data_IF_833254770906
#
_entry.id   IF_833254770906
#
_cell.length_a   1.000
_cell.length_b   1.000
_cell.length_c   1.000
_cell.angle_alpha   90.00
_cell.angle_beta   90.00
_cell.angle_gamma   90.00
#
_symmetry.space_group_name_H-M   'P 1'
#
loop_
_entity.id
_entity.type
_entity.pdbx_description
1 polymer ?
#
# COMPACT_ATOMS: atom_id res chain seq x y z
N UNK A 1 -25.23 11.21 -46.58
CA UNK A 1 -26.36 11.26 -47.79
C UNK A 1 -26.15 9.33 -47.57
N UNK A 2 -26.76 8.63 -47.13
CA UNK A 2 -28.40 8.31 -47.15
C UNK A 2 -29.21 8.33 -46.32
N UNK A 3 -30.16 8.91 -46.22
CA UNK A 3 -31.59 8.13 -45.18
C UNK A 3 -32.32 7.16 -46.06
N UNK A 4 -32.34 6.50 -45.01
CA UNK A 4 -33.24 5.07 -45.30
C UNK A 4 -34.53 5.22 -44.83
N UNK A 5 -35.66 5.96 -45.00
CA UNK A 5 -36.49 5.92 -43.90
C UNK A 5 -37.50 4.62 -44.69
N UNK A 6 -37.31 3.82 -43.49
CA UNK A 6 -38.66 3.18 -43.41
C UNK A 6 -40.06 2.73 -42.59
N UNK A 7 -40.87 3.19 -43.01
CA UNK A 7 -41.97 3.88 -42.56
C UNK A 7 -43.00 2.33 -42.14
N UNK A 8 -43.32 2.17 -40.95
CA UNK A 8 -44.16 0.94 -40.89
C UNK A 8 -45.42 1.56 -40.14
N UNK A 9 -46.53 1.01 -40.47
CA UNK A 9 -48.21 1.17 -39.95
C UNK A 9 -48.69 0.35 -38.93
N UNK A 10 -48.64 0.27 -37.96
CA UNK A 10 -49.44 -0.43 -36.88
C UNK A 10 -50.89 -0.01 -36.90
N UNK A 11 -51.41 -0.84 -37.18
CA UNK A 11 -53.16 -0.81 -37.37
C UNK A 11 -53.90 -1.00 -36.30
N UNK A 12 -54.33 0.16 -35.27
CA UNK A 12 -55.38 -0.31 -34.38
C UNK A 12 -56.29 1.03 -34.31
N UNK A 13 -57.47 0.88 -34.68
CA UNK A 13 -58.55 2.12 -34.54
C UNK A 13 -58.55 3.06 -35.24
N UNK A 14 -59.73 3.72 -35.58
CA UNK A 14 -59.76 4.96 -36.43
C UNK A 14 -59.61 6.14 -36.07
N UNK A 15 -57.84 6.12 -35.26
CA UNK A 15 -57.49 7.78 -36.05
C UNK A 15 -56.17 7.58 -35.68
N UNK A 16 -55.42 7.42 -37.77
CA UNK A 16 -54.34 7.96 -37.45
C UNK A 16 -53.56 8.90 -36.80
N UNK A 17 -52.72 8.56 -36.09
CA UNK A 17 -51.60 9.73 -35.83
C UNK A 17 -50.14 9.51 -35.79
N UNK A 18 -49.44 10.20 -36.54
CA UNK A 18 -48.24 10.41 -37.01
C UNK A 18 -47.45 9.81 -35.12
N UNK A 19 -46.69 9.09 -35.01
CA UNK A 19 -46.45 8.37 -33.73
C UNK A 19 -44.80 8.63 -33.86
N UNK A 20 -43.87 9.77 -33.86
CA UNK A 20 -42.59 9.82 -34.00
C UNK A 20 -41.55 9.39 -32.86
N UNK A 21 -41.50 7.49 -33.36
CA UNK A 21 -40.66 7.20 -32.40
C UNK A 21 -39.24 7.22 -32.23
N UNK A 22 -38.69 8.85 -31.93
CA UNK A 22 -37.14 8.55 -31.81
C UNK A 22 -36.73 7.59 -30.93
N UNK A 23 -36.31 6.67 -31.88
CA UNK A 23 -35.61 5.32 -31.21
C UNK A 23 -34.21 5.93 -31.51
N UNK A 24 -33.83 6.89 -30.18
CA UNK A 24 -32.18 6.94 -29.81
C UNK A 24 -31.38 5.32 -29.55
N UNK A 25 -30.82 5.16 -30.66
CA UNK A 25 -29.73 4.16 -30.59
C UNK A 25 -28.94 4.90 -29.60
N UNK A 26 -28.96 4.03 -28.54
CA UNK A 26 -27.95 4.17 -27.01
C UNK A 26 -27.14 3.07 -27.96
N UNK A 27 -25.84 3.84 -28.13
CA UNK A 27 -24.89 3.04 -28.24
C UNK A 27 -24.59 1.74 -27.60
N UNK A 28 -25.44 0.72 -27.77
CA UNK A 28 -24.85 -0.47 -27.10
C UNK A 28 -23.29 -1.18 -27.42
N UNK A 29 -22.25 -0.74 -27.00
CA UNK A 29 -20.75 -1.73 -26.42
C UNK A 29 -20.83 -2.30 -27.98
N UNK A 30 -19.85 -2.47 -28.70
CA UNK A 30 -19.10 -2.79 -29.83
C UNK A 30 -17.90 -3.46 -28.72
N UNK A 31 -18.16 -5.00 -29.06
CA UNK A 31 -17.16 -5.74 -28.78
C UNK A 31 -15.66 -6.07 -29.55
N UNK A 32 -15.22 -4.89 -30.33
CA UNK A 32 -14.27 -4.99 -31.19
C UNK A 32 -13.44 -4.21 -31.59
N UNK A 33 -12.41 -3.58 -30.22
CA UNK A 33 -11.34 -3.06 -30.26
C UNK A 33 -10.50 -3.22 -29.07
N UNK A 34 -9.69 -4.27 -28.73
CA UNK A 34 -8.56 -4.23 -27.62
C UNK A 34 -7.69 -3.66 -28.10
N UNK A 35 -7.45 -2.69 -28.94
CA UNK A 35 -6.15 -1.69 -29.21
C UNK A 35 -7.07 -0.24 -28.89
N UNK A 36 -7.80 0.23 -28.80
CA UNK A 36 -8.19 1.38 -28.86
C UNK A 36 -8.28 1.52 -27.06
N UNK A 37 -8.53 1.01 -26.62
CA UNK A 37 -8.69 1.11 -24.87
C UNK A 37 -7.28 1.94 -24.18
N UNK A 38 -6.35 1.48 -24.75
CA UNK A 38 -5.24 2.41 -24.75
C UNK A 38 -4.94 3.70 -24.72
N UNK A 39 -6.31 4.05 -26.12
CA UNK A 39 -6.20 5.12 -26.67
C UNK A 39 -7.10 6.12 -25.97
N UNK A 40 -7.64 5.40 -24.96
CA UNK A 40 -9.55 5.64 -25.00
C UNK A 40 -9.11 6.43 -23.60
N UNK A 41 -7.68 5.79 -22.74
CA UNK A 41 -7.33 5.99 -21.40
C UNK A 41 -7.00 7.10 -21.38
N UNK A 42 -5.67 7.59 -22.45
CA UNK A 42 -5.09 8.65 -22.87
C UNK A 42 -5.90 9.20 -23.45
N UNK A 43 -6.83 9.31 -23.87
CA UNK A 43 -8.06 10.58 -24.65
C UNK A 43 -8.87 10.89 -23.53
N UNK A 44 -8.85 10.27 -22.02
CA UNK A 44 -9.78 10.48 -21.07
C UNK A 44 -9.07 11.25 -20.35
N UNK A 45 -7.64 11.16 -20.57
CA UNK A 45 -6.75 12.05 -19.56
C UNK A 45 -6.93 13.08 -20.60
N UNK A 46 -6.76 12.93 -21.88
CA UNK A 46 -6.24 14.49 -22.48
C UNK A 46 -7.25 15.30 -22.70
N UNK A 47 -8.86 14.55 -23.33
CA UNK A 47 -9.75 14.75 -24.28
C UNK A 47 -10.96 15.35 -23.44
N UNK A 48 -11.26 15.59 -21.62
CA UNK A 48 -12.30 16.35 -21.36
C UNK A 48 -11.42 16.63 -20.28
N UNK A 49 -10.65 18.15 -20.47
CA UNK A 49 -10.59 19.24 -19.60
C UNK A 49 -12.04 20.25 -20.53
N UNK A 50 -13.01 19.53 -21.29
CA UNK A 50 -14.17 20.32 -21.15
C UNK A 50 -14.81 20.71 -20.00
N UNK A 51 -14.79 22.44 -19.57
CA UNK A 51 -15.37 22.70 -18.31
C UNK A 51 -16.55 22.21 -17.65
N UNK A 52 -16.26 21.28 -16.73
CA UNK A 52 -17.73 21.19 -15.75
C UNK A 52 -18.72 20.84 -16.15
N UNK A 53 -18.92 19.33 -15.79
CA UNK A 53 -19.62 18.27 -15.66
C UNK A 53 -19.60 17.97 -14.27
N UNK A 54 -19.48 18.76 -13.17
CA UNK A 54 -19.21 18.68 -11.68
C UNK A 54 -18.02 18.62 -11.20
N UNK A 55 -17.17 20.04 -10.05
CA UNK A 55 -15.92 19.83 -9.30
C UNK A 55 -15.62 18.66 -9.08
N UNK A 56 -16.70 18.41 -8.26
CA UNK A 56 -16.34 17.13 -7.70
C UNK A 56 -16.21 15.77 -8.01
N UNK A 57 -16.55 15.52 -9.55
CA UNK A 57 -16.21 14.41 -10.25
C UNK A 57 -15.00 14.63 -11.20
N UNK A 58 -14.59 15.80 -11.27
CA UNK A 58 -13.10 15.69 -11.55
C UNK A 58 -12.04 15.37 -10.51
N UNK A 59 -12.10 15.74 -9.39
CA UNK A 59 -11.25 16.23 -8.02
C UNK A 59 -11.49 14.52 -7.48
N UNK A 60 -12.76 13.95 -7.79
CA UNK A 60 -12.37 12.26 -7.53
C UNK A 60 -12.03 11.63 -8.44
N UNK A 61 -12.17 11.86 -9.82
CA UNK A 61 -11.18 11.02 -10.87
C UNK A 61 -9.81 11.34 -10.74
N UNK A 62 -9.27 12.77 -10.78
CA UNK A 62 -7.82 13.14 -10.60
C UNK A 62 -7.48 12.03 -9.05
N UNK A 63 -7.98 12.52 -7.89
CA UNK A 63 -7.32 11.69 -6.77
C UNK A 63 -7.19 10.16 -7.19
N UNK A 64 -8.10 9.46 -7.61
CA UNK A 64 -8.17 8.41 -7.81
C UNK A 64 -7.22 8.05 -8.53
N UNK A 65 -6.55 8.66 -9.94
CA UNK A 65 -5.33 8.61 -10.86
C UNK A 65 -4.18 8.32 -9.80
N UNK A 66 -3.70 8.96 -8.47
CA UNK A 66 -3.00 8.97 -7.95
C UNK A 66 -2.66 7.66 -6.78
N UNK A 67 -4.20 7.15 -6.52
CA UNK A 67 -4.02 5.70 -5.69
C UNK A 67 -3.74 4.70 -7.06
N UNK A 68 -4.32 4.90 -8.35
CA UNK A 68 -3.40 3.70 -9.81
C UNK A 68 -2.15 3.44 -9.44
N UNK A 69 -1.57 5.27 -9.64
CA UNK A 69 -0.44 5.07 -9.57
C UNK A 69 0.50 4.51 -8.18
N UNK A 70 0.43 5.33 -7.36
CA UNK A 70 0.32 4.50 -5.82
C UNK A 70 0.82 2.91 -5.44
N UNK A 71 -0.82 2.60 -6.31
CA UNK A 71 -0.34 0.79 -6.02
C UNK A 71 0.21 0.13 -7.44
N UNK A 72 0.59 0.35 -8.54
CA UNK A 72 1.19 0.53 -9.53
C UNK A 72 2.83 0.66 -9.14
N UNK A 73 3.16 1.40 -8.10
CA UNK A 73 4.09 1.68 -7.25
C UNK A 73 4.54 0.47 -6.23
N UNK A 74 3.39 0.43 -5.63
CA UNK A 74 3.90 -0.53 -4.64
C UNK A 74 3.95 -1.97 -4.96
N UNK A 75 3.18 -2.34 -6.02
CA UNK A 75 2.87 -3.58 -6.31
C UNK A 75 4.32 -4.14 -7.08
N UNK A 76 4.89 -2.94 -7.67
CA UNK A 76 5.88 -3.21 -8.49
C UNK A 76 7.10 -2.83 -7.34
N UNK A 77 7.36 -2.72 -6.50
CA UNK A 77 8.34 -2.86 -5.45
C UNK A 77 7.86 -4.19 -5.07
N UNK A 78 6.55 -4.88 -4.49
CA UNK A 78 6.24 -5.77 -3.24
C UNK A 78 6.87 -7.02 -4.64
N UNK A 79 6.77 -7.01 -5.70
CA UNK A 79 7.16 -7.98 -6.87
C UNK A 79 8.80 -8.21 -6.59
N UNK A 80 9.11 -6.57 -6.90
CA UNK A 80 10.54 -6.38 -6.71
C UNK A 80 11.51 -7.35 -5.76
N UNK A 81 10.65 -7.02 -4.65
CA UNK A 81 11.10 -7.52 -3.58
C UNK A 81 11.07 -9.28 -3.55
N UNK A 82 10.55 -10.09 -4.21
CA UNK A 82 10.35 -11.27 -4.55
C UNK A 82 10.89 -12.05 -5.58
N UNK A 83 11.04 -11.14 -6.48
CA UNK A 83 11.33 -11.93 -7.81
C UNK A 83 13.05 -11.48 -7.75
N UNK A 84 13.32 -10.40 -7.52
CA UNK A 84 14.46 -10.06 -7.91
C UNK A 84 15.46 -9.54 -6.38
N UNK A 85 15.31 -10.45 -5.43
CA UNK A 85 16.11 -10.30 -3.99
C UNK A 85 17.72 -10.44 -3.96
N UNK A 86 18.13 -10.66 -5.49
CA UNK A 86 19.31 -9.87 -5.35
C UNK A 86 20.03 -8.78 -6.26
N UNK A 87 18.78 -8.07 -6.40
CA UNK A 87 19.31 -6.89 -7.30
C UNK A 87 19.08 -5.68 -6.82
N UNK A 88 18.23 -5.43 -5.47
CA UNK A 88 18.89 -4.14 -4.87
C UNK A 88 20.29 -4.23 -4.09
N UNK A 89 21.03 -3.72 -5.63
CA UNK A 89 22.49 -3.91 -5.23
C UNK A 89 22.56 -2.20 -5.13
N UNK A 90 21.30 -1.43 -4.19
CA UNK A 90 22.11 -0.51 -3.08
C UNK A 90 23.46 -1.40 -2.89
N UNK A 91 24.55 -0.72 -3.21
CA UNK A 91 26.12 -1.55 -2.78
C UNK A 91 26.50 -1.64 -1.29
N UNK A 92 25.80 -1.17 -0.22
CA UNK A 92 25.53 -0.97 1.00
C UNK A 92 24.44 -1.32 1.47
N UNK A 93 23.30 -2.12 1.02
CA UNK A 93 21.91 -2.04 1.99
C UNK A 93 21.25 -3.43 1.96
N UNK A 94 20.80 -3.85 1.06
CA UNK A 94 20.11 -5.16 0.70
C UNK A 94 20.55 -5.70 -0.82
N UNK A 95 21.46 -7.22 -0.35
CA UNK A 95 21.33 -8.10 -1.24
C UNK A 95 20.58 -9.14 -0.62
N UNK A 96 19.55 -9.42 -1.30
CA UNK A 96 18.41 -10.49 -0.66
C UNK A 96 18.76 -11.47 -1.09
N UNK A 97 18.94 -12.90 -0.25
CA UNK A 97 18.42 -14.49 -0.97
C UNK A 97 17.29 -15.24 -0.27
N UNK A 98 16.89 -15.70 -1.20
CA UNK A 98 15.36 -16.07 -0.87
C UNK A 98 14.56 -17.31 -0.30
N UNK A 99 15.42 -17.18 1.18
CA UNK A 99 15.29 -18.06 2.04
C UNK A 99 14.10 -17.71 3.09
N UNK A 100 14.20 -16.33 3.36
CA UNK A 100 13.30 -15.84 4.65
C UNK A 100 12.20 -15.73 4.67
N UNK A 101 11.16 -16.48 5.71
CA UNK A 101 9.97 -16.89 5.78
C UNK A 101 9.17 -15.12 6.43
N UNK A 102 9.81 -14.84 7.15
CA UNK A 102 9.37 -13.13 7.21
C UNK A 102 9.49 -12.49 6.35
N UNK A 103 10.56 -11.98 5.68
CA UNK A 103 10.61 -11.00 4.27
C UNK A 103 9.30 -11.51 3.29
N UNK A 104 9.38 -13.00 3.30
CA UNK A 104 8.60 -13.61 1.57
C UNK A 104 7.12 -13.15 2.59
N UNK A 105 6.66 -13.17 3.65
CA UNK A 105 5.43 -12.91 4.51
C UNK A 105 5.21 -11.07 4.10
N UNK A 106 6.47 -10.04 4.58
CA UNK A 106 6.03 -9.11 4.35
C UNK A 106 6.03 -8.37 2.89
N UNK A 107 6.67 -9.23 1.43
CA UNK A 107 6.87 -9.31 0.02
C UNK A 107 5.45 -9.47 -0.09
N UNK A 108 4.75 -10.16 0.57
CA UNK A 108 3.61 -10.89 -0.19
C UNK A 108 2.28 -10.01 0.49
N UNK A 109 2.46 -9.44 1.73
CA UNK A 109 1.76 -8.22 2.35
C UNK A 109 1.32 -7.06 1.44
N UNK A 110 2.69 -6.61 0.67
CA UNK A 110 3.00 -4.92 0.05
C UNK A 110 2.21 -5.87 -1.21
N UNK A 111 2.42 -6.82 -2.47
CA UNK A 111 2.15 -7.45 -3.39
C UNK A 111 0.26 -7.02 -3.10
N UNK A 112 -0.19 -7.96 -2.27
CA UNK A 112 -1.34 -8.04 -2.12
C UNK A 112 -2.10 -6.79 -1.68
N UNK A 113 -1.51 -5.83 -0.85
CA UNK A 113 -1.90 -4.38 -0.37
C UNK A 113 -1.75 -3.66 -2.00
N UNK A 114 -0.81 -3.45 -2.83
CA UNK A 114 -0.92 -3.11 -3.88
C UNK A 114 -1.85 -3.47 -4.91
N UNK A 115 -1.99 -4.51 -4.76
CA UNK A 115 -3.34 -5.36 -5.85
C UNK A 115 -4.61 -4.22 -5.59
N UNK A 116 -4.95 -4.57 -4.23
CA UNK A 116 -5.65 -3.65 -3.15
C UNK A 116 -6.17 -2.70 -3.58
N UNK A 117 -5.02 -1.09 -3.51
CA UNK A 117 -4.76 -0.38 -3.74
C UNK A 117 -5.51 0.02 -5.32
N UNK A 118 -4.70 -0.45 -5.71
CA UNK A 118 -4.87 -0.88 -7.54
C UNK A 118 -6.00 -0.96 -7.71
N UNK A 119 -7.16 -1.96 -7.78
CA UNK A 119 -8.77 -1.92 -7.60
C UNK A 119 -9.50 -1.08 -7.31
N UNK A 120 -8.99 -0.55 -6.01
CA UNK A 120 -9.94 0.25 -5.59
C UNK A 120 -9.75 1.85 -6.10
N UNK A 121 -8.65 2.36 -6.81
CA UNK A 121 -8.31 3.60 -7.61
C UNK A 121 -8.73 3.02 -8.79
N UNK A 122 -9.06 1.91 -9.75
CA UNK A 122 -9.27 1.67 -10.45
C UNK A 122 -10.97 1.73 -10.47
N UNK A 123 -11.76 1.37 -9.70
CA UNK A 123 -12.70 1.60 -9.72
C UNK A 123 -13.09 3.21 -9.31
N UNK A 124 -12.69 4.09 -8.85
CA UNK A 124 -13.08 5.31 -8.11
C UNK A 124 -12.97 6.13 -9.56
N UNK A 125 -12.02 5.61 -10.59
CA UNK A 125 -11.73 6.15 -11.65
C UNK A 125 -12.25 5.67 -13.36
N UNK A 126 -12.77 4.49 -13.39
CA UNK A 126 -13.67 4.03 -13.77
C UNK A 126 -15.30 4.59 -13.80
N UNK A 127 -15.34 4.58 -12.31
CA UNK A 127 -16.81 4.90 -11.84
C UNK A 127 -16.85 6.39 -11.97
N UNK A 128 -16.03 7.12 -11.62
CA UNK A 128 -15.88 8.82 -11.79
C UNK A 128 -16.24 9.16 -13.52
N UNK A 129 -15.25 8.65 -14.26
CA UNK A 129 -15.22 8.71 -15.59
C UNK A 129 -16.51 8.17 -16.84
N UNK A 130 -16.25 6.57 -16.43
CA UNK A 130 -17.93 6.00 -16.91
C UNK A 130 -19.16 6.15 -16.77
N UNK A 131 -19.21 7.37 -15.40
CA UNK A 131 -20.47 7.41 -14.62
C UNK A 131 -21.48 5.66 -14.11
N UNK A 132 -20.53 4.68 -14.31
CA UNK A 132 -21.44 3.30 -14.24
C UNK A 132 -21.74 3.40 -12.97
N UNK A 133 -22.35 3.39 -12.04
CA UNK A 133 -23.08 3.56 -10.64
C UNK A 133 -22.45 2.13 -10.09
N UNK A 134 -22.59 0.97 -10.45
CA UNK A 134 -21.40 0.20 -10.27
C UNK A 134 -20.45 -0.05 -9.56
N UNK A 135 -19.45 0.36 -10.61
CA UNK A 135 -18.16 1.09 -10.50
C UNK A 135 -17.55 2.00 -9.27
N UNK A 136 -18.69 2.80 -9.50
CA UNK A 136 -19.10 3.88 -7.87
C UNK A 136 -19.05 3.38 -6.32
N UNK A 137 -20.00 2.40 -6.65
CA UNK A 137 -20.65 1.40 -5.39
C UNK A 137 -19.68 0.47 -4.88
N UNK A 138 -18.49 -0.24 -5.33
CA UNK A 138 -17.53 -0.62 -5.38
C UNK A 138 -16.37 0.01 -4.90
N UNK A 139 -16.13 1.10 -5.31
CA UNK A 139 -15.42 2.38 -4.61
C UNK A 139 -15.59 2.49 -3.17
N UNK A 140 -17.20 3.44 -3.11
CA UNK A 140 -17.35 3.26 -2.05
C UNK A 140 -17.65 2.24 -0.71
N UNK A 141 -17.79 1.11 -1.04
CA UNK A 141 -18.01 0.05 -0.29
C UNK A 141 -16.81 -0.48 0.40
N UNK A 142 -15.46 -0.48 -0.93
CA UNK A 142 -14.37 -0.57 -0.38
C UNK A 142 -13.79 0.36 0.41
N UNK A 143 -13.57 1.67 0.22
CA UNK A 143 -13.44 3.10 1.41
C UNK A 143 -13.75 2.58 2.44
N UNK A 144 -15.52 2.09 2.81
CA UNK A 144 -16.28 2.40 3.85
C UNK A 144 -15.53 1.11 4.87
N UNK A 145 -15.46 -0.35 4.20
CA UNK A 145 -14.04 -1.24 4.35
C UNK A 145 -13.33 -0.99 5.35
N UNK A 146 -12.49 -0.16 4.74
CA UNK A 146 -11.12 0.24 5.21
C UNK A 146 -11.10 1.29 6.07
N UNK A 147 -12.19 2.08 6.16
CA UNK A 147 -12.35 3.07 7.47
C UNK A 147 -12.82 2.35 8.76
N UNK A 148 -13.64 1.52 8.33
CA UNK A 148 -13.79 0.58 9.87
C UNK A 148 -13.21 -0.37 10.36
N UNK A 149 -11.91 -0.75 9.19
CA UNK A 149 -10.69 -1.33 9.60
C UNK A 149 -9.65 -0.50 10.63
N UNK A 150 -9.53 0.67 9.65
CA UNK A 150 -8.86 1.52 10.31
C UNK A 150 -9.32 2.10 11.98
N UNK A 151 -10.69 2.52 11.92
CA UNK A 151 -11.34 2.55 12.96
C UNK A 151 -11.06 1.32 14.40
N UNK A 152 -11.03 0.20 13.78
CA UNK A 152 -11.60 -0.83 14.81
C UNK A 152 -9.72 -1.26 15.10
N UNK A 153 -8.61 -0.85 14.11
CA UNK A 153 -7.34 -1.16 14.47
C UNK A 153 -6.72 0.10 15.69
N UNK A 154 -6.88 1.22 15.14
CA UNK A 154 -7.13 2.29 16.60
C UNK A 154 -7.31 1.81 17.94
N UNK A 155 -8.97 1.39 17.81
CA UNK A 155 -9.73 0.40 18.92
C UNK A 155 -8.89 -0.54 19.99
N UNK A 156 -8.13 -1.43 18.96
CA UNK A 156 -7.86 -2.45 19.52
C UNK A 156 -6.06 -2.23 19.80
N UNK A 157 -5.82 -1.04 19.10
CA UNK A 157 -4.34 -1.02 19.62
C UNK A 157 -4.24 0.23 20.86
N UNK A 158 -5.34 0.92 20.87
CA UNK A 158 -5.43 1.53 22.18
C UNK A 158 -5.80 0.84 23.83
N UNK A 159 -6.82 -0.19 23.25
CA UNK A 159 -7.10 -1.30 24.39
C UNK A 159 -5.84 -1.99 25.06
N UNK A 160 -5.45 -2.86 23.94
CA UNK A 160 -4.66 -4.23 23.84
C UNK A 160 -3.22 -3.52 23.40
N UNK A 161 -2.65 -2.65 24.40
CA UNK A 161 -1.57 -2.25 24.13
C UNK A 161 -0.33 -3.21 24.65
N UNK A 162 -0.43 -3.70 26.11
CA UNK A 162 0.25 -4.84 26.58
C UNK A 162 0.21 -6.02 25.54
N UNK A 163 -0.91 -6.68 25.17
CA UNK A 163 -0.44 -7.82 24.31
C UNK A 163 -0.07 -7.35 22.85
N UNK A 164 -0.54 -6.00 22.09
CA UNK A 164 0.62 -5.57 21.27
C UNK A 164 2.31 -5.76 20.98
N UNK A 165 2.60 -5.29 22.59
CA UNK A 165 3.69 -5.37 23.07
C UNK A 165 4.82 -6.54 22.79
N UNK A 166 3.91 -7.33 24.10
CA UNK A 166 4.51 -9.09 24.20
C UNK A 166 4.78 -9.83 22.68
N UNK A 167 3.56 -9.24 21.89
CA UNK A 167 3.65 -10.02 20.35
C UNK A 167 4.58 -9.52 19.45
N UNK A 168 5.21 -7.96 19.77
CA UNK A 168 6.58 -7.49 18.93
C UNK A 168 7.89 -7.81 19.49
N UNK A 169 7.57 -8.08 20.44
CA UNK A 169 8.75 -8.96 21.49
C UNK A 169 9.16 -10.12 20.87
N UNK A 170 8.09 -11.01 21.03
CA UNK A 170 8.08 -12.21 20.69
C UNK A 170 8.14 -12.77 18.69
N UNK A 171 8.10 -11.52 17.51
CA UNK A 171 8.67 -11.46 16.29
C UNK A 171 9.84 -11.15 16.48
N UNK A 172 10.21 -10.14 17.15
CA UNK A 172 11.24 -9.77 17.05
C UNK A 172 12.38 -10.83 17.58
N UNK A 173 12.19 -11.42 18.62
CA UNK A 173 13.07 -13.03 19.30
C UNK A 173 13.10 -13.48 18.14
N UNK A 174 11.90 -14.52 17.43
CA UNK A 174 12.08 -14.74 16.46
C UNK A 174 12.55 -14.75 15.27
N UNK A 175 12.57 -13.20 14.68
CA UNK A 175 13.53 -13.19 13.66
C UNK A 175 14.58 -12.62 14.09
N UNK A 176 15.25 -12.13 15.20
CA UNK A 176 16.54 -12.33 15.50
C UNK A 176 17.39 -13.87 15.76
N UNK A 177 16.72 -14.57 16.07
CA UNK A 177 17.03 -15.97 16.16
C UNK A 177 17.50 -16.62 14.55
N UNK A 178 16.65 -16.28 13.45
CA UNK A 178 16.63 -16.22 12.07
C UNK A 178 18.09 -15.44 11.75
N UNK A 179 18.92 -14.73 12.29
CA UNK A 179 19.75 -14.21 11.88
C UNK A 179 21.31 -15.04 11.54
N UNK A 180 22.02 -14.89 10.25
CA UNK A 180 22.94 -16.07 10.25
C UNK A 180 24.07 -15.69 9.49
N UNK A 181 25.20 -14.11 10.01
CA UNK A 181 25.68 -14.31 8.86
C UNK A 181 27.11 -14.78 8.83
N UNK A 182 27.05 -16.22 9.14
CA UNK A 182 28.02 -17.09 8.89
C UNK A 182 27.81 -17.67 7.57
N UNK A 183 27.18 -18.47 7.64
CA UNK A 183 26.01 -19.32 6.52
C UNK A 183 25.17 -18.65 5.30
N UNK A 184 25.06 -17.33 5.16
CA UNK A 184 24.48 -16.05 4.79
C UNK A 184 22.92 -17.14 3.87
N UNK A 185 22.21 -18.03 4.72
CA UNK A 185 21.34 -18.59 4.65
C UNK A 185 19.53 -17.59 4.27
N UNK A 186 19.91 -16.29 5.44
CA UNK A 186 18.74 -15.59 5.78
C UNK A 186 19.44 -13.72 5.57
N UNK A 187 19.85 -13.32 4.43
CA UNK A 187 20.17 -12.51 3.97
C UNK A 187 19.08 -11.77 4.32
N UNK A 188 17.91 -11.71 3.97
CA UNK A 188 17.19 -10.08 4.21
C UNK A 188 16.73 -10.14 5.45
N UNK A 189 16.76 -11.49 6.44
CA UNK A 189 16.54 -11.09 8.11
C UNK A 189 18.19 -10.11 8.41
N UNK A 190 19.04 -10.71 7.73
CA UNK A 190 20.26 -9.83 8.44
C UNK A 190 20.23 -8.20 8.01
N UNK A 191 19.78 -8.39 6.96
CA UNK A 191 20.12 -7.19 6.32
C UNK A 191 18.85 -5.97 6.78
N UNK A 192 17.81 -6.55 7.35
CA UNK A 192 16.79 -6.30 8.27
C UNK A 192 17.16 -5.30 9.48
N UNK A 193 17.70 -6.66 10.09
CA UNK A 193 18.37 -6.16 11.62
C UNK A 193 19.39 -5.46 11.40
N UNK A 194 20.32 -5.22 10.08
CA UNK A 194 21.60 -4.51 9.75
C UNK A 194 21.04 -2.82 9.77
N UNK A 195 20.23 -2.95 9.16
CA UNK A 195 19.12 -1.48 8.65
C UNK A 195 18.63 -0.98 10.14
N UNK A 196 17.84 -1.75 10.66
CA UNK A 196 17.12 -1.11 12.20
C UNK A 196 18.41 -1.03 13.09
N UNK A 197 19.48 -1.93 13.18
CA UNK A 197 20.41 -1.33 14.02
C UNK A 197 21.57 -0.35 14.05
N UNK A 198 21.52 -0.20 12.84
CA UNK A 198 22.23 1.16 12.13
C UNK A 198 21.60 2.43 12.29
N UNK A 199 20.10 2.09 11.65
CA UNK A 199 19.58 3.83 12.07
C UNK A 199 19.00 3.83 13.58
N UNK A 200 18.62 2.36 14.28
CA UNK A 200 18.37 2.91 15.85
C UNK A 200 19.60 3.12 16.81
N UNK A 201 20.68 3.05 16.28
CA UNK A 201 21.77 2.95 16.66
C UNK A 201 21.87 1.88 18.56
N UNK A 202 21.07 0.72 18.01
CA UNK A 202 21.06 -0.02 19.37
C UNK A 202 21.87 -1.92 19.03
N UNK A 203 21.71 -2.51 19.47
CA UNK A 203 21.76 -4.06 19.32
C UNK A 203 21.69 -5.10 19.93
N UNK A 204 20.97 -6.06 19.23
CA UNK A 204 20.09 -7.33 19.58
C UNK A 204 18.77 -6.59 19.91
N UNK A 205 17.71 -7.45 20.45
CA UNK A 205 16.57 -7.53 20.91
C UNK A 205 16.80 -7.41 21.57
N UNK A 206 16.95 -6.98 23.36
CA UNK A 206 17.47 -6.27 24.41
C UNK A 206 18.76 -5.57 24.76
N UNK A 207 19.60 -6.57 24.59
CA UNK A 207 21.17 -6.00 24.30
C UNK A 207 21.72 -6.97 23.38
N UNK A 208 23.24 -6.06 23.08
CA UNK A 208 24.07 -6.90 22.49
C UNK A 208 24.47 -8.41 22.58
N UNK A 209 23.80 -8.21 24.13
CA UNK A 209 24.31 -10.06 24.59
C UNK A 209 23.42 -10.75 24.05
N UNK A 210 22.52 -10.73 23.43
CA UNK A 210 21.65 -11.62 22.59
C UNK A 210 22.30 -12.32 21.72
N UNK A 211 22.53 -11.46 20.63
CA UNK A 211 23.70 -12.63 19.95
C UNK A 211 24.46 -14.01 20.77
N UNK A 212 25.31 -13.65 21.89
CA UNK A 212 25.65 -14.50 22.67
C UNK A 212 24.48 -15.69 23.54
N UNK A 213 23.38 -15.16 23.72
CA UNK A 213 22.57 -16.26 24.79
C UNK A 213 22.06 -16.83 23.94
N UNK A 214 21.59 -16.47 22.43
CA UNK A 214 20.76 -17.45 21.42
C UNK A 214 21.71 -17.88 20.51
N UNK A 215 23.08 -17.94 20.44
CA UNK A 215 23.87 -18.39 20.19
C UNK A 215 24.05 -18.28 18.22
N UNK A 216 24.02 -17.11 18.42
CA UNK A 216 23.55 -16.57 16.87
C UNK A 216 24.39 -16.80 16.06
N UNK A 217 24.94 -17.66 14.91
CA UNK A 217 26.11 -17.69 13.87
C UNK A 217 26.40 -16.59 13.25
N UNK A 218 27.61 -16.00 13.93
CA UNK A 218 28.52 -14.78 13.40
C UNK A 218 29.96 -15.49 12.68
N UNK A 219 30.27 -14.54 11.59
CA UNK A 219 31.36 -14.71 10.81
C UNK A 219 32.28 -14.37 11.39
N UNK A 220 33.57 -14.36 10.87
CA UNK A 220 35.30 -14.16 11.87
C UNK A 220 35.17 -14.06 13.08
N UNK A 221 34.96 -14.90 13.72
CA UNK A 221 35.08 -14.93 15.05
C UNK A 221 34.33 -14.10 16.26
N UNK A 222 33.21 -13.33 15.54
CA UNK A 222 32.70 -11.86 15.75
C UNK A 222 31.73 -12.11 16.46
N UNK A 223 31.57 -11.19 17.66
CA UNK A 223 30.61 -11.50 19.02
C UNK A 223 29.28 -10.71 18.24
N UNK A 224 29.15 -9.54 17.83
CA UNK A 224 28.06 -8.85 17.54
C UNK A 224 28.40 -8.39 15.86
N UNK A 225 27.34 -8.33 15.06
CA UNK A 225 27.63 -7.97 13.99
C UNK A 225 28.22 -6.19 13.36
N UNK A 226 28.12 -6.13 12.58
CA UNK A 226 29.18 -5.00 12.31
C UNK A 226 28.01 -3.41 12.83
N UNK A 227 26.76 -3.95 12.14
CA UNK A 227 25.61 -2.77 12.30
C UNK A 227 25.37 -2.63 13.82
N UNK A 228 25.98 -3.38 14.39
CA UNK A 228 25.78 -2.79 15.94
C UNK A 228 27.02 -1.98 16.54
N UNK A 229 28.34 -1.26 15.56
CA UNK A 229 29.09 -1.06 15.74
C UNK A 229 28.97 0.60 15.21
N UNK A 230 29.85 1.37 15.79
CA UNK A 230 29.83 2.47 15.22
C UNK A 230 31.34 2.75 14.15
N UNK A 231 31.79 3.94 14.65
CA UNK A 231 32.84 4.02 13.82
C UNK A 231 34.48 2.97 14.10
N UNK A 232 34.66 2.67 14.81
CA UNK A 232 35.78 1.41 14.87
C UNK A 232 35.19 0.43 15.27
N UNK A 233 35.43 -0.79 14.07
CA UNK A 233 34.33 -2.02 14.43
C UNK A 233 35.29 -2.91 15.28
N UNK A 234 36.68 -2.58 14.90
CA UNK A 234 37.59 -3.45 15.56
C UNK A 234 37.78 -3.01 17.32
N UNK A 235 37.63 -1.95 17.56
CA UNK A 235 37.49 -1.69 19.00
C UNK A 235 36.19 -1.98 20.05
N UNK A 236 34.95 -2.03 18.71
CA UNK A 236 33.29 -2.39 18.94
C UNK A 236 33.69 -3.98 19.47
N UNK A 237 34.39 -4.59 18.88
CA UNK A 237 34.20 -6.44 18.98
C UNK A 237 35.11 -5.88 20.41
N UNK A 238 36.21 -5.84 20.66
CA UNK A 238 36.69 -6.00 22.14
C UNK A 238 36.19 -5.28 22.96
N UNK A 239 35.52 -4.17 23.34
CA UNK A 239 34.31 -3.92 24.32
C UNK A 239 33.31 -4.90 24.33
N UNK A 240 32.84 -5.46 23.22
CA UNK A 240 31.59 -6.32 22.98
C UNK A 240 32.47 -7.69 24.13
N UNK A 241 33.42 -8.39 23.73
CA UNK A 241 34.27 -9.22 24.54
C UNK A 241 34.42 -8.57 25.80
N UNK A 242 35.20 -6.94 26.28
CA UNK A 242 35.18 -7.04 28.15
C UNK A 242 34.10 -6.99 28.76
N UNK A 243 32.71 -7.00 27.72
CA UNK A 243 31.48 -6.36 28.94
C UNK A 243 31.69 -5.66 29.74
N UNK A 244 32.18 -4.42 29.55
CA UNK A 244 32.73 -3.59 30.50
C UNK A 244 32.57 -2.44 30.02
N UNK A 245 32.05 -1.30 31.21
CA UNK A 245 31.37 0.41 30.58
C UNK A 245 33.00 1.21 30.76
N UNK A 246 33.16 1.42 29.76
CA UNK A 246 32.16 2.76 29.29
C UNK A 246 32.43 1.90 27.31
N UNK A 247 31.13 1.72 26.58
CA UNK A 247 31.08 1.62 25.63
C UNK A 247 31.34 2.73 24.46
N UNK A 248 32.15 2.86 24.10
CA UNK A 248 32.55 4.11 23.23
C UNK A 248 31.98 3.83 21.73
N UNK A 249 31.80 2.71 21.26
CA UNK A 249 31.82 2.22 19.30
C UNK A 249 31.05 1.23 19.47
N UNK A 250 30.40 0.44 20.94
CA UNK A 250 29.33 -0.58 20.53
C UNK A 250 27.72 0.41 21.19
N UNK A 251 26.63 0.23 20.05
CA UNK A 251 25.45 0.50 20.77
C UNK A 251 25.06 -0.62 21.50
N UNK A 252 25.35 -0.46 23.02
CA UNK A 252 24.28 -1.40 23.74
C UNK A 252 23.52 -1.59 24.48
N UNK A 253 22.39 -0.74 23.81
CA UNK A 253 21.33 -0.51 23.57
C UNK A 253 20.05 -1.38 23.10
N UNK A 254 19.62 -2.42 23.74
CA UNK A 254 18.16 -3.20 22.63
C UNK A 254 17.26 -2.26 21.71
N UNK A 255 16.93 -2.82 20.44
CA UNK A 255 16.48 -2.63 19.18
C UNK A 255 14.86 -1.92 20.18
N UNK A 256 14.47 -3.32 20.96
CA UNK A 256 13.05 -3.35 21.14
C UNK A 256 12.69 -1.55 21.96
N UNK A 257 14.08 -1.25 22.96
CA UNK A 257 13.42 -0.36 23.78
C UNK A 257 13.90 0.94 22.98
N UNK A 258 14.89 0.94 22.02
CA UNK A 258 15.02 2.22 21.05
C UNK A 258 13.98 2.39 19.86
N UNK A 259 13.09 1.17 19.84
CA UNK A 259 12.08 1.55 19.06
C UNK A 259 10.84 2.21 19.63
N UNK A 260 10.76 1.16 20.86
CA UNK A 260 9.53 1.64 21.71
C UNK A 260 9.68 3.43 22.29
N UNK A 261 11.53 3.94 22.68
CA UNK A 261 11.13 5.01 22.31
C UNK A 261 11.37 6.19 21.46
N UNK A 262 11.15 6.10 20.48
CA UNK A 262 11.17 6.36 18.96
C UNK A 262 9.51 6.47 18.87
N UNK A 263 9.19 5.18 19.00
CA UNK A 263 7.51 5.18 18.76
C UNK A 263 7.02 6.39 19.57
N UNK A 264 7.38 6.29 21.07
CA UNK A 264 6.71 7.37 22.11
C UNK A 264 6.91 8.93 21.66
N UNK A 265 8.06 8.83 21.09
CA UNK A 265 8.54 10.28 20.82
C UNK A 265 7.55 11.03 19.48
N UNK A 266 7.28 10.07 19.14
CA UNK A 266 6.52 10.49 17.49
C UNK A 266 5.37 9.71 17.50
N UNK A 267 4.48 9.66 18.70
CA UNK A 267 3.30 9.18 18.47
C UNK A 267 2.08 10.19 18.37
N UNK A 268 2.56 11.47 18.49
CA UNK A 268 1.27 12.65 18.05
C UNK A 268 1.48 12.21 16.76
N UNK A 269 2.57 12.08 15.82
CA UNK A 269 2.28 12.28 14.35
C UNK A 269 1.80 11.30 13.93
N UNK A 270 1.76 10.08 14.51
CA UNK A 270 1.33 8.60 14.25
C UNK A 270 -0.20 8.65 13.91
N UNK A 271 -0.53 9.19 15.20
CA UNK A 271 -2.29 9.53 15.94
C UNK A 271 -2.50 10.32 14.17
N UNK A 272 -1.99 11.74 14.14
CA UNK A 272 -2.16 12.49 13.41
C UNK A 272 -2.44 12.23 11.73
N UNK A 273 -1.26 11.05 11.49
CA UNK A 273 -1.26 10.22 10.13
C UNK A 273 -2.78 9.36 9.89
N UNK A 274 -2.82 9.06 10.97
CA UNK A 274 -4.14 8.24 10.85
C UNK A 274 -5.74 8.77 10.52
N UNK A 275 -5.79 10.10 11.72
CA UNK A 275 -6.68 10.61 11.62
C UNK A 275 -7.08 11.47 10.45
N UNK A 276 -5.97 11.62 9.53
CA UNK A 276 -5.59 12.68 8.19
C UNK A 276 -5.80 11.26 7.14
N UNK A 277 -5.40 10.00 7.27
CA UNK A 277 -6.20 9.07 6.26
C UNK A 277 -7.55 8.80 6.60
N UNK A 278 -8.17 8.83 7.53
CA UNK A 278 -9.87 8.61 8.19
C UNK A 278 -10.22 10.15 7.79
N UNK A 279 -10.01 11.19 7.66
CA UNK A 279 -10.58 12.15 7.09
C UNK A 279 -10.14 12.21 5.24
N UNK A 280 -9.38 11.78 4.70
CA UNK A 280 -9.15 11.63 3.22
C UNK A 280 -10.24 10.61 2.79
N UNK A 281 -10.31 9.66 3.75
CA UNK A 281 -11.04 8.41 3.20
C UNK A 281 -12.86 9.09 3.11
N UNK A 282 -13.27 9.79 4.16
CA UNK A 282 -14.45 10.27 4.44
C UNK A 282 -14.65 11.51 3.19
N UNK A 283 -13.76 12.20 2.55
CA UNK A 283 -13.82 13.01 1.26
C UNK A 283 -13.87 12.48 0.50
N UNK A 284 -12.93 11.27 0.03
CA UNK A 284 -13.55 10.38 -1.14
C UNK A 284 -14.78 9.71 -1.08
N UNK A 285 -15.60 9.43 -0.24
CA UNK A 285 -16.63 9.17 0.09
C UNK A 285 -17.72 10.01 -0.12
N UNK A 286 -17.71 11.54 0.28
CA UNK A 286 -18.45 12.57 0.24
C UNK A 286 -18.16 11.90 -1.71
N UNK A 287 -17.20 12.56 -2.44
CA UNK A 287 -17.01 12.95 -3.70
C UNK A 287 -17.54 11.79 -4.35
N UNK A 288 -17.48 10.57 -3.91
CA UNK A 288 -18.32 9.29 -4.69
C UNK A 288 -19.77 9.54 -4.75
N UNK A 289 -20.42 9.94 -3.37
CA UNK A 289 -21.63 10.21 -3.27
C UNK A 289 -22.15 11.49 -4.56
N UNK A 290 -21.23 12.50 -4.37
CA UNK A 290 -21.64 13.93 -4.98
C UNK A 290 -22.12 13.28 -6.89
N UNK A 291 -21.12 12.45 -7.02
CA UNK A 291 -20.97 11.73 -8.61
C UNK A 291 -22.03 10.78 -8.70
N UNK A 292 -22.59 10.09 -7.92
CA UNK A 292 -23.91 9.10 -8.07
C UNK A 292 -24.86 9.93 -7.93
N UNK A 293 -25.27 10.65 -7.09
CA UNK A 293 -26.60 11.28 -7.08
C UNK A 293 -26.51 12.14 -8.62
N UNK A 294 -25.73 13.09 -9.19
CA UNK A 294 -25.63 13.64 -9.82
C UNK A 294 -26.01 12.52 -11.81
N UNK A 295 -25.49 10.84 -11.50
CA UNK A 295 -25.75 10.28 -12.30
C UNK A 295 -27.62 9.98 -12.33
N UNK A 296 -27.68 9.84 -11.20
CA UNK A 296 -29.29 9.20 -10.79
C UNK A 296 -30.19 10.64 -11.71
N UNK A 297 -29.90 11.99 -11.28
CA UNK A 297 -30.28 13.01 -12.10
C UNK A 297 -30.45 12.97 -13.17
N UNK A 298 -29.40 12.83 -14.26
CA UNK A 298 -29.14 12.47 -15.36
C UNK A 298 -29.92 11.04 -16.37
N UNK A 299 -30.34 10.06 -15.49
CA UNK A 299 -31.10 9.39 -15.76
C UNK A 299 -32.72 9.39 -15.51
N UNK A 300 -33.13 10.26 -14.71
CA UNK A 300 -34.17 10.38 -14.46
C UNK A 300 -34.65 11.78 -15.46
N UNK A 301 -33.90 12.63 -16.17
CA UNK A 301 -34.19 13.53 -17.07
C UNK A 301 -34.07 12.68 -18.66
N UNK A 302 -34.40 11.70 -18.48
CA UNK A 302 -34.50 10.65 -19.75
C UNK A 302 -35.25 9.99 -20.60
#
# INVERSE_FOLDING_TARGET
>A
MTKENRDLYLKYGRKSRPLTIEVKQKPCYDIHDDITRGVDLINCISFRMGCCDGFARCVLVTFNILFVLTGIFVLGVGIFLKVNPNLLNIQHVIELNSGDKYISTAAYILIGFGVFVLLVGLFGFIGGCKQIKFFLALYMGCVVLVFLGEFSAGIIAAVYKGKVDDTLQTILKESLSEYDSKNQTSELVNKGWDGIQGWLQCCGEHNFTDYAVMKIPLADDRLVPDSCCGSNKQECQKEAKAKTKPFKFLYYQGCYDQMEKQIKSHITLLIGAGVGVAMFQLLGIFLACAAWKRSDDDYTKA
#
